data_IF_012836115924
#
_entry.id   IF_012836115924
#
_cell.length_a   1.000
_cell.length_b   1.000
_cell.length_c   1.000
_cell.angle_alpha   90.00
_cell.angle_beta   90.00
_cell.angle_gamma   90.00
#
_symmetry.space_group_name_H-M   'P 1'
#
loop_
_entity.id
_entity.type
_entity.pdbx_description
1 polymer ?
#
# COMPACT_ATOMS: atom_id res chain seq x y z
N UNK A 1 37.02 34.52 -7.49
CA UNK A 1 36.04 34.46 -6.30
C UNK A 1 34.80 34.18 -6.94
N UNK A 2 34.35 32.89 -6.67
CA UNK A 2 32.78 32.48 -7.23
C UNK A 2 32.36 31.90 -6.07
N UNK A 3 31.06 32.66 -5.44
CA UNK A 3 30.55 31.98 -4.25
C UNK A 3 29.65 30.93 -4.47
N UNK A 4 29.67 29.57 -4.63
CA UNK A 4 29.00 28.46 -4.33
C UNK A 4 27.76 28.73 -3.56
N UNK A 5 26.61 29.29 -3.64
CA UNK A 5 25.03 29.07 -2.50
C UNK A 5 25.27 27.78 -2.24
N UNK A 6 25.93 27.34 -1.04
CA UNK A 6 25.20 26.61 -0.38
C UNK A 6 23.40 26.43 0.08
N UNK A 7 23.19 25.57 -0.88
CA UNK A 7 21.72 25.62 -0.49
C UNK A 7 21.15 24.69 0.41
N UNK A 8 21.21 25.51 1.35
CA UNK A 8 20.40 24.72 3.07
C UNK A 8 19.11 25.23 2.58
N UNK A 9 18.18 24.43 1.41
CA UNK A 9 17.03 24.68 1.30
C UNK A 9 16.53 23.69 2.33
N UNK A 10 16.02 24.69 3.74
CA UNK A 10 14.90 24.54 4.80
C UNK A 10 13.60 24.53 4.44
N UNK A 11 13.69 24.34 3.12
CA UNK A 11 12.16 23.64 3.03
C UNK A 11 11.32 22.61 3.42
N UNK A 12 9.99 23.35 4.17
CA UNK A 12 8.49 22.60 4.86
C UNK A 12 8.40 21.57 3.84
N UNK A 13 8.79 21.27 2.48
CA UNK A 13 8.09 20.72 1.25
C UNK A 13 9.32 19.62 0.74
N UNK A 14 8.57 18.48 0.26
CA UNK A 14 9.81 17.51 -0.32
C UNK A 14 9.99 18.09 -1.58
N UNK A 15 11.23 18.77 -1.95
CA UNK A 15 11.53 18.94 -3.35
C UNK A 15 11.40 18.38 -4.40
N UNK A 16 11.35 16.99 -4.32
CA UNK A 16 11.47 16.03 -5.74
C UNK A 16 10.13 14.89 -5.62
N UNK A 17 9.25 15.44 -5.29
CA UNK A 17 8.11 14.76 -5.38
C UNK A 17 7.90 13.63 -6.22
N UNK A 18 8.01 13.83 -7.56
CA UNK A 18 7.62 13.06 -8.89
C UNK A 18 8.86 13.21 -9.66
N UNK A 19 10.40 13.77 -8.72
CA UNK A 19 11.14 13.34 -9.92
C UNK A 19 12.32 12.83 -9.37
N UNK A 20 13.13 12.34 -10.85
CA UNK A 20 14.29 11.40 -10.33
C UNK A 20 15.52 12.24 -9.18
N UNK A 21 15.59 11.12 -8.17
CA UNK A 21 16.50 11.68 -7.00
C UNK A 21 18.25 11.03 -7.93
N UNK A 22 19.10 12.31 -7.85
CA UNK A 22 20.59 12.10 -7.84
C UNK A 22 21.35 11.13 -7.24
N UNK A 23 22.02 10.94 -7.26
CA UNK A 23 22.92 10.15 -7.13
C UNK A 23 23.61 10.61 -5.50
N UNK A 24 23.63 11.98 -5.02
CA UNK A 24 24.29 12.87 -4.85
C UNK A 24 23.00 13.06 -2.96
N UNK A 25 21.86 12.63 -3.25
CA UNK A 25 20.86 13.20 -2.71
C UNK A 25 20.27 12.03 -2.08
N UNK A 26 20.90 10.93 -2.70
CA UNK A 26 20.37 9.22 -2.10
C UNK A 26 21.71 9.27 -0.54
N UNK A 27 20.62 8.47 0.08
CA UNK A 27 20.73 8.07 1.75
C UNK A 27 20.26 6.85 2.35
N UNK A 28 20.36 6.52 3.04
CA UNK A 28 20.21 5.34 3.83
C UNK A 28 20.30 4.09 3.55
N UNK A 29 19.86 2.69 4.26
CA UNK A 29 20.86 1.49 4.43
C UNK A 29 19.43 1.10 4.32
N UNK A 30 19.61 -1.02 3.69
CA UNK A 30 19.45 -2.03 3.71
C UNK A 30 18.13 -2.19 5.52
N UNK A 31 18.49 -1.73 6.47
CA UNK A 31 18.60 -1.83 7.80
C UNK A 31 16.91 -0.95 7.81
N UNK A 32 17.12 0.29 6.69
CA UNK A 32 16.00 1.61 7.49
C UNK A 32 14.85 0.66 6.45
N UNK A 33 14.52 0.42 5.13
CA UNK A 33 13.99 -0.55 4.57
C UNK A 33 13.39 -1.38 5.69
N UNK A 34 13.77 -2.33 6.13
CA UNK A 34 13.40 -3.83 7.20
C UNK A 34 12.71 -2.78 8.11
N UNK A 35 13.41 -1.64 8.72
CA UNK A 35 12.23 -1.20 9.68
C UNK A 35 11.22 -0.21 9.23
N UNK A 36 11.55 0.10 8.10
CA UNK A 36 10.15 0.77 7.70
C UNK A 36 9.05 -0.07 7.35
N UNK A 37 9.26 -0.98 6.56
CA UNK A 37 8.57 -1.80 6.22
C UNK A 37 8.21 -2.77 7.23
N UNK A 38 8.57 -2.67 8.51
CA UNK A 38 8.36 -3.84 10.06
C UNK A 38 7.16 -2.36 10.09
N UNK A 39 7.62 -1.68 10.44
CA UNK A 39 6.68 -0.57 11.50
C UNK A 39 5.28 -0.09 10.68
N UNK A 40 5.13 -0.13 9.39
CA UNK A 40 4.10 0.23 8.27
C UNK A 40 2.77 -0.53 8.83
N UNK A 41 3.71 -1.89 8.72
CA UNK A 41 2.47 -3.03 8.91
C UNK A 41 2.30 -3.61 9.48
N UNK A 42 2.65 -2.98 10.84
CA UNK A 42 2.43 -2.94 12.73
C UNK A 42 1.04 -2.20 12.95
N UNK A 43 -0.14 -2.19 12.30
CA UNK A 43 -1.66 -1.27 12.55
C UNK A 43 -2.75 -1.96 12.72
N UNK A 44 -3.39 -1.11 13.14
CA UNK A 44 -5.05 -1.75 13.34
C UNK A 44 -5.76 -2.43 11.77
N UNK A 45 -5.21 -1.72 10.88
CA UNK A 45 -5.99 -2.23 9.84
C UNK A 45 -5.48 -3.56 9.02
N UNK A 46 -4.10 -3.84 9.39
CA UNK A 46 -3.53 -4.88 9.00
C UNK A 46 -4.37 -6.53 10.44
N UNK A 47 -4.10 -6.06 11.45
CA UNK A 47 -4.73 -6.98 12.78
C UNK A 47 -6.36 -6.88 12.29
N UNK A 48 -7.07 -6.09 11.73
CA UNK A 48 -8.39 -6.26 11.52
C UNK A 48 -8.48 -6.85 9.74
N UNK A 49 -7.50 -6.97 8.96
CA UNK A 49 -7.22 -7.69 7.88
C UNK A 49 -6.82 -9.19 7.93
N UNK A 50 -6.25 -9.96 9.42
CA UNK A 50 -6.08 -10.67 9.92
C UNK A 50 -7.26 -11.53 10.76
N UNK A 51 -8.22 -10.53 11.27
CA UNK A 51 -9.34 -10.92 11.94
C UNK A 51 -10.32 -11.15 10.57
N UNK A 52 -10.58 -10.95 9.48
CA UNK A 52 -11.16 -11.29 8.71
C UNK A 52 -10.91 -12.79 8.44
N UNK A 53 -9.91 -13.02 7.64
CA UNK A 53 -9.46 -14.86 7.94
C UNK A 53 -10.81 -15.29 8.98
N UNK A 54 -11.22 -15.06 9.88
CA UNK A 54 -11.78 -16.08 11.14
C UNK A 54 -13.22 -15.46 11.02
N UNK A 55 -13.53 -14.42 10.86
CA UNK A 55 -15.13 -13.08 10.40
C UNK A 55 -15.41 -14.37 9.58
N UNK A 56 -14.75 -14.85 8.41
CA UNK A 56 -15.55 -15.14 6.92
C UNK A 56 -15.29 -16.45 6.96
N UNK A 57 -15.23 -17.56 8.17
CA UNK A 57 -15.53 -19.14 8.71
C UNK A 57 -14.49 -19.38 8.42
N UNK A 58 -13.31 -19.43 8.61
CA UNK A 58 -11.70 -19.69 8.60
C UNK A 58 -11.51 -20.09 10.17
N UNK A 59 -10.93 -21.68 10.17
CA UNK A 59 -10.48 -21.49 11.75
C UNK A 59 -9.11 -21.12 12.13
N UNK A 60 -8.71 -21.26 13.26
CA UNK A 60 -7.63 -20.07 13.65
C UNK A 60 -6.21 -20.84 12.52
N UNK A 61 -6.00 -22.03 13.21
CA UNK A 61 -4.73 -22.63 12.43
C UNK A 61 -4.57 -22.53 10.99
N UNK A 62 -5.48 -23.35 9.95
CA UNK A 62 -5.28 -22.75 8.74
C UNK A 62 -5.77 -21.33 8.37
N UNK A 63 -6.51 -20.68 9.19
CA UNK A 63 -5.83 -18.89 8.55
C UNK A 63 -4.70 -18.39 8.74
N UNK A 64 -4.00 -18.74 9.67
CA UNK A 64 -2.97 -18.48 10.20
C UNK A 64 -1.58 -18.97 8.64
N UNK A 65 -1.83 -20.54 8.85
CA UNK A 65 -1.06 -20.75 7.75
C UNK A 65 -1.26 -20.27 6.51
N UNK A 66 -2.58 -19.47 5.89
CA UNK A 66 -3.25 -19.26 4.70
C UNK A 66 -2.79 -18.10 4.50
N UNK A 67 -3.14 -17.23 5.97
CA UNK A 67 -2.05 -15.60 5.70
C UNK A 67 -0.57 -15.73 5.78
N UNK A 68 -0.04 -16.79 5.71
CA UNK A 68 1.45 -16.31 5.44
C UNK A 68 2.00 -16.77 4.34
N UNK A 69 1.26 -17.49 4.14
CA UNK A 69 1.11 -18.44 2.38
C UNK A 69 1.46 -16.64 1.36
N UNK A 70 -0.32 -16.06 1.68
CA UNK A 70 -0.64 -14.89 1.25
C UNK A 70 0.55 -13.90 1.10
N UNK A 71 0.93 -13.81 2.26
CA UNK A 71 2.24 -12.73 2.55
C UNK A 71 3.53 -12.73 2.15
N UNK A 72 3.76 -14.22 1.88
CA UNK A 72 5.49 -14.84 1.26
C UNK A 72 5.02 -14.39 -0.40
N UNK A 73 3.96 -14.85 -1.03
CA UNK A 73 3.58 -14.64 -2.51
C UNK A 73 2.98 -13.20 -2.55
N UNK A 74 2.27 -12.31 -2.04
CA UNK A 74 2.11 -10.90 -2.29
C UNK A 74 3.73 -10.13 -2.04
N UNK A 75 4.12 -10.42 -0.49
CA UNK A 75 5.78 -9.97 -0.32
C UNK A 75 6.38 -9.82 -1.17
N UNK A 76 7.02 -10.89 -1.91
CA UNK A 76 8.22 -11.36 -3.16
C UNK A 76 7.22 -10.58 -4.13
N UNK A 77 6.44 -9.99 -4.25
CA UNK A 77 5.81 -9.27 -5.44
C UNK A 77 5.76 -7.65 -5.63
N UNK A 78 5.42 -7.66 -4.24
CA UNK A 78 5.55 -5.70 -3.65
C UNK A 78 7.60 -5.75 -3.57
N UNK A 79 8.48 -6.48 -2.65
CA UNK A 79 9.42 -6.92 -2.90
C UNK A 79 10.38 -6.75 -3.56
N UNK A 80 9.85 -7.46 -5.24
CA UNK A 80 10.40 -7.03 -6.36
C UNK A 80 10.38 -5.68 -6.85
N UNK A 81 9.07 -5.42 -6.82
CA UNK A 81 8.96 -3.49 -7.29
C UNK A 81 10.05 -2.41 -6.12
N UNK A 82 10.00 -2.80 -4.78
CA UNK A 82 11.12 -2.26 -4.31
C UNK A 82 12.31 -2.33 -4.29
N UNK A 83 13.08 -3.30 -5.04
CA UNK A 83 14.37 -3.84 -5.70
C UNK A 83 14.27 -2.97 -6.64
N UNK A 84 13.30 -2.34 -7.22
CA UNK A 84 13.83 -1.38 -8.56
C UNK A 84 14.18 0.18 -8.27
N UNK A 85 13.88 0.63 -6.96
CA UNK A 85 14.11 1.80 -6.25
C UNK A 85 15.69 2.17 -6.57
N UNK A 86 16.10 1.52 -6.19
CA UNK A 86 18.05 2.28 -5.99
C UNK A 86 18.37 2.33 -7.12
N UNK A 87 17.91 0.98 -8.12
CA UNK A 87 18.11 0.71 -9.89
C UNK A 87 17.97 2.16 -10.18
N UNK A 88 16.51 2.71 -10.23
CA UNK A 88 15.80 3.71 -11.18
C UNK A 88 15.64 4.91 -10.52
N UNK A 89 16.23 5.47 -9.03
CA UNK A 89 15.80 6.45 -8.52
C UNK A 89 14.24 7.56 -8.74
N UNK A 90 13.33 6.59 -9.02
CA UNK A 90 12.26 7.38 -9.82
C UNK A 90 10.90 6.57 -8.83
N UNK A 91 10.08 7.27 -8.92
CA UNK A 91 9.14 6.85 -8.29
C UNK A 91 8.16 5.88 -8.78
N UNK A 92 7.81 4.51 -8.30
CA UNK A 92 6.82 3.57 -8.60
C UNK A 92 6.33 3.61 -10.08
N UNK A 93 5.34 4.74 -9.48
CA UNK A 93 4.00 5.29 -10.94
C UNK A 93 4.76 6.24 -12.00
N UNK A 94 5.82 6.77 -11.87
CA UNK A 94 6.19 7.67 -12.99
C UNK A 94 6.85 6.60 -14.12
N UNK A 95 7.59 5.47 -13.07
CA UNK A 95 8.15 4.14 -14.04
C UNK A 95 7.44 3.58 -14.68
N UNK A 96 5.89 3.42 -14.36
CA UNK A 96 4.94 2.73 -14.78
C UNK A 96 4.58 3.24 -16.44
N UNK A 97 5.31 4.66 -16.59
CA UNK A 97 5.24 5.26 -18.11
C UNK A 97 5.84 4.41 -19.41
N UNK A 98 6.80 3.76 -19.14
CA UNK A 98 7.62 3.46 -19.49
C UNK A 98 6.75 1.68 -20.82
N UNK A 99 5.96 1.39 -19.37
CA UNK A 99 5.02 -0.39 -20.33
C UNK A 99 4.14 0.50 -20.77
N UNK A 100 2.84 1.59 -20.00
CA UNK A 100 1.83 2.10 -20.50
C UNK A 100 1.88 3.00 -21.39
N UNK A 101 3.29 3.98 -21.57
CA UNK A 101 2.85 5.20 -22.47
C UNK A 101 2.60 6.54 -21.43
N UNK A 102 3.24 7.71 -22.12
CA UNK A 102 3.15 9.12 -20.88
C UNK A 102 1.24 9.14 -20.48
N UNK A 103 0.48 8.99 -21.16
CA UNK A 103 -1.02 9.10 -20.72
C UNK A 103 -1.51 7.55 -20.64
N UNK A 104 -1.10 6.70 -21.23
CA UNK A 104 -1.76 5.10 -20.68
C UNK A 104 -1.40 4.75 -19.38
N UNK A 105 -0.48 5.57 -18.56
CA UNK A 105 -0.18 5.03 -17.24
C UNK A 105 -1.07 5.88 -16.28
N UNK A 106 -1.64 6.78 -16.62
CA UNK A 106 -2.87 7.13 -16.52
C UNK A 106 -3.54 6.09 -15.30
N UNK A 107 -4.25 5.27 -16.12
CA UNK A 107 -4.87 3.99 -15.99
C UNK A 107 -4.79 3.21 -14.86
N UNK A 108 -3.45 3.08 -14.36
CA UNK A 108 -3.15 2.56 -12.80
C UNK A 108 -2.70 3.42 -11.88
N UNK A 109 -2.45 4.71 -12.22
CA UNK A 109 -2.08 5.90 -11.18
C UNK A 109 -3.90 6.59 -10.67
N UNK A 110 -4.59 6.26 -11.89
CA UNK A 110 -6.11 6.54 -10.85
C UNK A 110 -6.15 5.61 -10.20
N UNK A 111 -6.75 4.13 -10.16
CA UNK A 111 -6.52 3.25 -9.02
C UNK A 111 -5.49 3.71 -7.96
N UNK A 112 -3.97 3.80 -8.11
CA UNK A 112 -3.51 4.64 -6.87
C UNK A 112 -4.17 5.25 -6.20
N UNK A 113 -4.59 6.15 -7.05
CA UNK A 113 -5.43 7.52 -5.86
C UNK A 113 -6.47 6.65 -5.16
N UNK A 114 -7.21 5.98 -5.90
CA UNK A 114 -8.36 4.91 -5.28
C UNK A 114 -7.78 4.37 -4.41
N UNK A 115 -7.08 3.61 -3.84
CA UNK A 115 -6.11 2.75 -2.99
C UNK A 115 -6.21 3.76 -2.02
N UNK A 116 -5.30 4.89 -2.15
CA UNK A 116 -5.16 5.82 -0.81
C UNK A 116 -6.46 6.28 -0.48
N UNK A 117 -7.49 6.84 -0.88
CA UNK A 117 -8.70 7.10 -0.22
C UNK A 117 -9.22 6.25 0.50
N UNK A 118 -8.73 4.61 -0.13
CA UNK A 118 -10.01 3.70 0.76
C UNK A 118 -9.23 3.14 2.04
N UNK A 119 -7.68 3.53 2.09
CA UNK A 119 -6.78 2.96 2.97
C UNK A 119 -7.56 4.12 4.47
N UNK A 120 -7.55 5.25 3.46
CA UNK A 120 -7.76 6.34 4.58
C UNK A 120 -9.28 6.34 5.05
N UNK A 121 -10.21 5.98 4.23
CA UNK A 121 -11.80 5.82 4.63
C UNK A 121 -11.58 5.20 5.67
N UNK A 122 -10.74 3.53 5.36
CA UNK A 122 -10.96 2.19 6.57
C UNK A 122 -9.97 2.37 7.69
N UNK A 123 -9.31 3.14 7.64
CA UNK A 123 -8.06 4.01 8.62
C UNK A 123 -8.75 5.19 9.45
N UNK A 124 -9.64 5.76 9.17
CA UNK A 124 -10.65 6.97 9.69
C UNK A 124 -11.41 6.63 10.26
N UNK A 125 -12.72 5.11 9.65
CA UNK A 125 -13.76 4.28 10.97
C UNK A 125 -12.40 3.49 12.37
N UNK A 126 -11.84 3.13 11.88
CA UNK A 126 -10.77 2.97 12.94
C UNK A 126 -10.59 3.62 13.91
N UNK A 127 -9.81 4.67 13.63
CA UNK A 127 -8.92 5.50 14.29
C UNK A 127 -10.35 6.50 14.94
N UNK A 128 -11.43 6.38 14.04
CA UNK A 128 -12.83 7.32 14.68
C UNK A 128 -13.15 6.44 15.98
N UNK A 129 -13.53 4.83 15.86
CA UNK A 129 -13.61 4.16 16.74
C UNK A 129 -12.56 4.12 18.26
N UNK A 130 -11.86 4.21 17.23
CA UNK A 130 -10.29 4.57 18.50
C UNK A 130 -10.54 5.83 19.65
N UNK A 131 -11.24 7.07 18.64
CA UNK A 131 -10.94 8.19 19.82
C UNK A 131 -12.18 8.14 20.17
N UNK A 132 -13.44 8.17 19.45
CA UNK A 132 -14.92 7.46 20.25
C UNK A 132 -15.15 6.96 21.32
N UNK A 133 -14.32 5.90 21.60
CA UNK A 133 -14.43 5.33 22.62
C UNK A 133 -13.09 6.25 23.78
N UNK A 134 -11.93 6.49 23.64
CA UNK A 134 -11.32 7.62 24.25
C UNK A 134 -12.16 8.96 24.88
N UNK A 135 -13.07 9.43 24.06
CA UNK A 135 -13.79 10.56 24.45
C UNK A 135 -15.38 10.14 24.85
N UNK A 136 -15.45 9.40 25.00
CA UNK A 136 -16.89 9.22 25.20
C UNK A 136 -18.03 9.66 24.26
N UNK A 137 -17.71 9.06 23.07
CA UNK A 137 -18.93 10.09 21.66
C UNK A 137 -19.09 8.76 21.08
N UNK A 138 -19.98 9.47 19.99
CA UNK A 138 -19.98 8.13 19.14
C UNK A 138 -18.92 8.36 17.91
N UNK A 139 -19.65 6.98 16.77
CA UNK A 139 -18.43 6.65 16.01
C UNK A 139 -18.15 8.03 15.30
N UNK A 140 -19.30 8.67 14.56
CA UNK A 140 -19.61 9.51 13.60
C UNK A 140 -18.73 11.15 14.55
N UNK A 141 -19.01 11.10 15.22
CA UNK A 141 -18.22 12.46 16.39
C UNK A 141 -16.64 11.84 16.15
N UNK A 142 -16.06 10.37 16.41
CA UNK A 142 -14.60 10.02 16.77
C UNK A 142 -14.22 10.50 15.29
N UNK A 143 -14.97 9.67 14.29
CA UNK A 143 -14.14 10.15 12.73
C UNK A 143 -13.76 11.40 12.48
N UNK A 144 -15.21 12.13 12.48
CA UNK A 144 -15.05 13.60 12.39
C UNK A 144 -13.63 14.33 12.78
N UNK A 145 -14.11 14.41 14.29
CA UNK A 145 -12.85 14.72 15.54
C UNK A 145 -11.31 14.13 14.83
N UNK A 146 -11.40 12.69 14.39
CA UNK A 146 -9.60 12.23 13.43
C UNK A 146 -9.76 12.95 12.47
N UNK A 147 -10.91 13.15 11.56
CA UNK A 147 -10.31 14.23 10.48
C UNK A 147 -10.02 15.15 10.38
N UNK A 148 -10.33 15.74 11.47
CA UNK A 148 -10.17 17.46 11.93
C UNK A 148 -8.12 17.56 12.24
N UNK A 149 -7.94 16.48 12.99
CA UNK A 149 -6.56 16.55 13.16
C UNK A 149 -5.66 16.20 12.59
N UNK A 150 -6.31 15.49 10.74
CA UNK A 150 -5.54 14.92 9.64
C UNK A 150 -5.20 16.24 9.24
N UNK A 151 -6.69 17.00 8.96
CA UNK A 151 -6.25 18.49 8.70
C UNK A 151 -5.53 19.06 8.83
N UNK A 152 -5.29 19.49 10.38
CA UNK A 152 -4.44 20.16 10.83
C UNK A 152 -2.74 19.45 10.76
N UNK A 153 -2.70 18.49 10.99
CA UNK A 153 -1.04 17.85 10.50
C UNK A 153 -0.72 17.99 8.93
N UNK A 154 -1.53 17.80 8.25
CA UNK A 154 -1.57 17.91 7.00
C UNK A 154 -1.07 19.40 6.17
N UNK A 155 -1.66 20.63 7.00
CA UNK A 155 -1.17 21.78 6.64
C UNK A 155 0.22 22.30 7.59
N UNK A 156 0.61 21.29 8.77
CA UNK A 156 1.94 21.65 9.23
C UNK A 156 3.05 21.32 8.05
N UNK A 157 2.31 20.51 7.39
CA UNK A 157 3.75 19.92 6.57
C UNK A 157 4.20 18.58 6.15
N UNK A 158 4.75 18.33 5.32
CA UNK A 158 5.60 16.93 5.50
C UNK A 158 6.98 16.40 6.74
N UNK A 159 7.39 17.68 7.49
CA UNK A 159 8.15 17.79 8.71
C UNK A 159 7.52 17.31 9.75
N UNK A 160 6.21 17.72 9.95
CA UNK A 160 5.50 17.72 10.96
C UNK A 160 4.81 16.04 10.92
N UNK A 161 4.59 15.56 9.91
CA UNK A 161 3.96 14.14 9.83
C UNK A 161 4.91 12.91 10.20
N UNK A 162 6.67 13.43 9.63
CA UNK A 162 7.72 12.44 9.99
C UNK A 162 7.68 12.60 11.21
N UNK A 163 8.15 13.73 12.05
CA UNK A 163 8.56 14.06 13.20
C UNK A 163 7.21 13.13 13.95
N UNK A 164 5.83 13.49 13.75
CA UNK A 164 4.92 12.66 14.82
C UNK A 164 4.99 11.33 14.56
N UNK A 165 5.07 10.81 13.23
CA UNK A 165 5.24 9.58 12.32
C UNK A 165 6.23 8.78 13.10
N UNK A 166 7.63 9.19 13.65
CA UNK A 166 8.40 8.71 14.38
C UNK A 166 8.38 8.36 15.68
N UNK A 167 7.77 9.29 16.56
CA UNK A 167 6.72 9.15 18.14
C UNK A 167 5.88 7.86 17.71
N UNK A 168 4.77 8.14 16.61
CA UNK A 168 4.17 7.06 16.95
C UNK A 168 4.20 5.79 16.49
N UNK A 169 5.47 5.45 15.39
CA UNK A 169 6.34 4.02 15.42
C UNK A 169 6.25 3.40 17.05
N UNK A 170 7.63 4.68 17.63
CA UNK A 170 7.68 3.77 19.05
C UNK A 170 6.48 3.46 20.05
N UNK A 171 5.22 4.42 19.70
CA UNK A 171 4.28 4.06 20.80
C UNK A 171 2.84 2.62 20.26
N UNK A 172 3.74 2.46 19.25
CA UNK A 172 2.63 1.33 18.72
C UNK A 172 3.23 0.28 18.54
N UNK A 173 4.60 0.37 18.67
CA UNK A 173 5.65 -0.88 18.70
C UNK A 173 5.27 -1.35 20.31
N UNK A 174 5.62 -0.32 21.31
CA UNK A 174 5.38 -0.56 22.90
C UNK A 174 3.81 -1.68 22.99
N UNK A 175 3.10 -0.60 22.38
CA UNK A 175 1.80 -0.72 22.57
C UNK A 175 1.17 -2.40 22.20
N UNK A 176 2.03 -2.44 20.86
CA UNK A 176 1.53 -3.62 20.15
C UNK A 176 2.15 -5.10 21.10
N UNK A 177 3.28 -4.73 21.35
CA UNK A 177 4.43 -5.77 22.27
C UNK A 177 3.19 -5.99 23.65
N UNK A 178 2.92 -4.88 23.73
CA UNK A 178 1.74 -5.01 24.95
C UNK A 178 0.66 -5.93 24.73
N UNK A 179 0.18 -5.51 23.89
CA UNK A 179 -1.57 -6.46 23.44
C UNK A 179 -1.60 -7.80 23.38
N UNK A 180 -0.17 -8.39 22.68
CA UNK A 180 0.04 -9.93 22.70
C UNK A 180 0.93 -10.29 24.28
N UNK A 181 1.06 -9.94 24.67
CA UNK A 181 1.61 -10.57 25.75
C UNK A 181 0.34 -10.38 26.89
N UNK A 182 -0.12 -9.47 26.85
CA UNK A 182 -2.40 -9.84 27.18
C UNK A 182 -2.53 -10.83 26.71
N UNK A 183 -2.52 -10.73 25.54
CA UNK A 183 -3.47 -12.39 24.80
C UNK A 183 -2.75 -13.39 24.90
N UNK A 184 -1.22 -13.59 25.13
CA UNK A 184 -0.73 -14.73 25.71
C UNK A 184 -0.65 -15.36 27.03
N UNK A 185 -1.08 -13.87 27.86
CA UNK A 185 -1.16 -14.28 29.46
C UNK A 185 -2.81 -14.70 29.85
N UNK A 186 -3.70 -14.07 28.97
CA UNK A 186 -4.80 -14.13 29.83
C UNK A 186 -5.72 -14.95 28.86
N UNK A 187 -5.56 -15.42 27.84
CA UNK A 187 -6.33 -16.44 26.98
C UNK A 187 -5.32 -18.02 26.66
N UNK A 188 -6.22 -19.02 26.54
CA UNK A 188 -5.60 -20.19 25.93
C UNK A 188 -5.32 -20.22 24.31
N UNK A 189 -4.66 -20.05 23.85
CA UNK A 189 -4.17 -20.36 22.38
C UNK A 189 -4.01 -21.38 22.25
N UNK A 190 -3.47 -22.32 22.96
CA UNK A 190 -3.32 -24.10 22.95
C UNK A 190 -4.64 -24.17 22.21
N UNK A 191 -5.69 -24.26 22.91
CA UNK A 191 -7.48 -24.80 22.93
C UNK A 191 -8.01 -23.62 21.01
N UNK A 192 -7.83 -22.77 21.13
CA UNK A 192 -8.36 -21.89 19.75
C UNK A 192 -7.04 -22.90 18.60
N UNK A 193 -5.95 -23.12 18.61
CA UNK A 193 -5.28 -23.91 17.75
C UNK A 193 -5.43 -25.65 17.46
N UNK A 194 -6.14 -26.13 18.69
CA UNK A 194 -6.73 -27.81 18.89
C UNK A 194 -8.01 -27.33 17.97
N UNK A 195 -8.83 -26.36 17.78
CA UNK A 195 -10.09 -26.76 16.86
C UNK A 195 -9.73 -26.60 15.58
N UNK A 196 -9.74 -27.36 14.80
CA UNK A 196 -9.14 -27.46 13.35
C UNK A 196 -10.16 -27.72 12.79
N UNK A 197 -10.75 -27.09 11.66
CA UNK A 197 -11.83 -27.01 10.57
C UNK A 197 -11.34 -26.71 9.57
N UNK A 198 -10.29 -27.50 8.35
CA UNK A 198 -10.27 -26.96 6.79
C UNK A 198 -11.43 -26.76 6.02
N UNK A 199 -11.36 -25.37 5.20
CA UNK A 199 -12.25 -25.65 4.02
C UNK A 199 -11.30 -24.61 2.96
N UNK A 200 -11.52 -25.26 1.58
CA UNK A 200 -10.19 -25.07 0.63
C UNK A 200 -10.94 -22.99 0.48
N UNK A 201 -12.13 -23.16 0.86
CA UNK A 201 -12.61 -21.64 0.60
C UNK A 201 -12.22 -20.74 1.15
N UNK A 202 -12.38 -21.16 2.72
CA UNK A 202 -11.65 -20.17 3.44
C UNK A 202 -10.17 -19.98 3.41
N UNK A 203 -9.65 -20.95 3.31
CA UNK A 203 -8.05 -20.95 3.57
C UNK A 203 -7.69 -19.86 1.99
N UNK A 204 -7.72 -20.10 0.78
CA UNK A 204 -7.81 -19.31 -0.20
C UNK A 204 -8.10 -17.93 -0.07
N UNK A 205 -9.54 -17.34 0.66
CA UNK A 205 -9.92 -16.51 0.77
C UNK A 205 -8.72 -15.43 1.77
N UNK A 206 -8.20 -16.16 2.79
CA UNK A 206 -7.12 -15.74 3.90
C UNK A 206 -6.24 -15.52 3.38
N UNK A 207 -5.66 -16.78 2.33
CA UNK A 207 -4.48 -15.87 1.24
C UNK A 207 -4.61 -15.15 0.91
N UNK A 208 -5.66 -14.51 -0.10
CA UNK A 208 -6.35 -13.31 -0.70
C UNK A 208 -5.83 -12.33 -0.18
N UNK A 209 -6.39 -12.39 1.01
CA UNK A 209 -6.60 -11.02 1.85
C UNK A 209 -5.23 -11.00 2.33
N UNK A 210 -4.30 -11.53 2.68
CA UNK A 210 -3.03 -11.27 3.00
C UNK A 210 -1.99 -10.88 1.96
N UNK A 211 -1.99 -11.65 0.28
CA UNK A 211 -1.53 -11.37 -0.70
C UNK A 211 -2.23 -10.04 -1.25
N UNK A 212 -3.17 -9.54 -1.08
CA UNK A 212 -3.88 -7.96 -1.42
C UNK A 212 -2.72 -6.89 -0.51
N UNK A 213 -2.91 -7.78 0.73
CA UNK A 213 -2.52 -6.38 1.75
C UNK A 213 -1.33 -6.27 1.24
N UNK A 214 -0.28 -6.95 0.85
CA UNK A 214 1.33 -6.75 0.36
C UNK A 214 1.50 -6.04 -0.73
N UNK A 215 0.27 -6.80 -2.24
CA UNK A 215 0.39 -6.42 -3.14
C UNK A 215 -0.21 -4.90 -3.62
N UNK A 216 -0.77 -4.30 -2.10
CA UNK A 216 -1.55 -3.07 -2.65
C UNK A 216 -0.04 -1.89 -1.95
N UNK A 217 1.08 -2.27 -1.41
CA UNK A 217 1.86 -1.45 -1.46
C UNK A 217 3.19 -1.49 -2.59
N UNK A 218 3.19 -2.56 -3.61
CA UNK A 218 3.31 -2.07 -4.93
C UNK A 218 3.56 -1.32 -5.52
N UNK A 219 2.77 -0.23 -5.70
CA UNK A 219 2.09 0.97 -6.59
C UNK A 219 2.99 1.85 -6.38
N UNK A 220 3.86 2.10 -4.78
CA UNK A 220 4.36 2.83 -4.20
C UNK A 220 5.64 2.61 -3.50
N UNK A 221 6.14 1.40 -3.57
CA UNK A 221 7.04 0.48 -2.25
C UNK A 221 8.36 1.23 -2.85
N UNK A 222 8.66 1.69 -4.00
CA UNK A 222 9.87 1.93 -4.48
C UNK A 222 9.88 3.78 -3.98
N UNK A 223 8.86 4.46 -4.16
CA UNK A 223 8.99 5.33 -3.32
C UNK A 223 9.49 6.29 -2.40
N UNK A 224 9.92 5.11 -1.60
CA UNK A 224 10.90 5.01 -0.13
C UNK A 224 12.06 4.22 -0.79
N UNK A 225 12.44 3.05 -1.42
CA UNK A 225 13.76 2.44 -1.99
C UNK A 225 14.53 3.51 -2.73
N UNK A 226 14.14 4.33 -3.42
CA UNK A 226 14.54 5.29 -4.28
C UNK A 226 15.64 5.99 -3.86
N UNK A 227 15.32 6.34 -2.48
CA UNK A 227 16.45 7.27 -1.61
C UNK A 227 17.71 6.17 -1.47
N UNK A 228 17.28 5.11 -1.86
CA UNK A 228 19.04 4.35 -1.22
C UNK A 228 19.69 4.54 -2.41
N UNK A 229 20.97 4.52 -2.15
CA UNK A 229 22.42 4.86 -2.71
C UNK A 229 22.16 3.60 -4.21
N UNK A 230 22.81 3.83 -5.57
CA UNK A 230 22.68 2.86 -6.48
C UNK A 230 23.47 2.10 -6.54
N UNK A 231 24.45 2.03 -5.86
CA UNK A 231 25.26 0.80 -4.94
C UNK A 231 24.57 -0.16 -4.51
N UNK A 232 23.61 -0.33 -3.88
CA UNK A 232 22.72 -0.88 -3.24
C UNK A 232 22.13 -2.04 -3.85
N UNK A 233 22.46 -3.54 -2.96
CA UNK A 233 22.12 -4.60 -3.68
C UNK A 233 20.76 -4.99 -3.54
N UNK A 234 20.18 -4.74 -5.20
CA UNK A 234 18.70 -5.53 -5.78
C UNK A 234 18.28 -6.15 -4.82
N UNK A 235 18.86 -7.21 -4.42
CA UNK A 235 18.41 -8.15 -3.65
C UNK A 235 18.62 -7.99 -2.00
N UNK A 236 19.79 -7.75 -1.59
CA UNK A 236 19.52 -6.87 -0.67
C UNK A 236 18.16 -6.63 -0.45
N UNK A 237 17.73 -5.58 -0.79
CA UNK A 237 16.69 -4.58 -0.94
C UNK A 237 15.33 -5.42 -1.33
N UNK A 238 14.85 -5.85 -2.16
CA UNK A 238 14.43 -7.37 -1.63
C UNK A 238 13.79 -8.19 -0.57
N UNK A 239 15.22 -8.52 0.03
CA UNK A 239 15.13 -9.07 1.31
C UNK A 239 14.93 -8.19 2.70
N UNK A 240 15.25 -6.82 2.51
CA UNK A 240 15.25 -6.17 3.54
C UNK A 240 13.74 -5.69 3.63
N UNK A 241 12.95 -5.24 2.43
CA UNK A 241 11.36 -4.76 2.17
C UNK A 241 10.65 -5.72 2.18
N UNK A 242 10.72 -7.07 1.96
CA UNK A 242 10.25 -8.21 2.12
C UNK A 242 9.84 -9.04 3.00
N UNK A 243 11.10 -9.21 4.07
CA UNK A 243 11.59 -9.55 5.50
C UNK A 243 10.50 -8.81 6.15
N UNK A 244 10.83 -7.24 6.05
CA UNK A 244 10.48 -5.96 7.30
C UNK A 244 9.33 -6.17 6.72
N UNK A 245 8.61 -6.01 5.45
CA UNK A 245 6.72 -6.32 5.67
C UNK A 245 5.73 -7.55 5.90
N UNK A 246 6.78 -8.50 5.81
CA UNK A 246 6.13 -10.10 5.83
C UNK A 246 6.00 -10.04 7.58
N UNK A 247 6.76 -9.58 8.26
CA UNK A 247 7.11 -10.51 9.47
C UNK A 247 6.41 -9.07 9.98
N UNK A 248 6.02 -7.71 9.85
CA UNK A 248 5.60 -6.86 10.74
C UNK A 248 3.64 -7.23 10.36
N UNK A 249 3.33 -7.34 9.06
CA UNK A 249 1.68 -7.52 8.54
C UNK A 249 1.68 -9.12 9.41
N UNK A 250 2.26 -10.10 9.06
CA UNK A 250 2.07 -11.33 9.70
C UNK A 250 2.29 -11.59 11.10
N UNK A 251 2.74 -10.58 12.06
CA UNK A 251 2.41 -10.36 13.23
C UNK A 251 1.17 -9.77 13.91
N UNK A 252 0.67 -8.67 12.87
CA UNK A 252 -0.68 -7.77 13.26
C UNK A 252 -1.21 -9.17 12.79
N UNK A 253 -1.70 -9.71 11.66
CA UNK A 253 -2.66 -10.46 11.30
C UNK A 253 -3.07 -11.70 12.16
N UNK A 254 -2.01 -12.36 12.86
CA UNK A 254 -1.44 -13.15 13.64
C UNK A 254 -2.75 -12.91 14.85
N UNK A 255 -2.26 -11.58 15.51
CA UNK A 255 -3.42 -10.83 16.69
C UNK A 255 -4.62 -11.08 16.17
N UNK A 256 -5.15 -10.41 15.23
CA UNK A 256 -6.58 -9.92 14.43
C UNK A 256 -6.80 -11.27 14.46
N UNK A 257 -6.40 -12.76 14.09
CA UNK A 257 -6.72 -14.08 13.87
C UNK A 257 -7.49 -14.25 15.39
N UNK A 258 -6.25 -14.33 16.39
CA UNK A 258 -6.61 -14.62 17.64
C UNK A 258 -7.44 -13.78 18.05
N UNK A 259 -7.94 -12.31 18.03
CA UNK A 259 -8.90 -11.20 18.42
C UNK A 259 -10.49 -11.89 18.15
N UNK A 260 -10.38 -12.04 16.79
CA UNK A 260 -11.82 -12.62 16.19
C UNK A 260 -12.20 -13.83 16.47
N UNK A 261 -11.33 -14.70 16.80
CA UNK A 261 -11.46 -16.04 17.62
C UNK A 261 -12.38 -16.21 19.01
N UNK A 262 -11.82 -15.08 19.43
CA UNK A 262 -12.07 -15.10 20.87
C UNK A 262 -13.10 -14.03 21.26
N UNK A 263 -13.94 -13.34 20.22
CA UNK A 263 -14.60 -12.70 20.12
C UNK A 263 -15.98 -13.47 19.27
N UNK A 264 -15.89 -14.18 18.41
CA UNK A 264 -16.79 -14.52 17.53
C UNK A 264 -17.72 -13.57 17.02
N UNK A 265 -18.99 -13.58 17.26
CA UNK A 265 -19.92 -12.85 16.33
C UNK A 265 -20.04 -11.14 17.22
N UNK A 266 -19.12 -11.30 18.23
CA UNK A 266 -19.32 -9.92 18.87
C UNK A 266 -18.04 -9.40 18.41
N UNK A 267 -17.10 -9.16 17.63
CA UNK A 267 -16.14 -8.89 16.81
C UNK A 267 -16.70 -7.41 16.15
N UNK A 268 -17.66 -8.17 14.99
CA UNK A 268 -17.98 -6.67 14.03
C UNK A 268 -19.14 -5.45 14.81
N UNK A 269 -18.68 -4.38 14.51
CA UNK A 269 -18.94 -3.04 14.49
C UNK A 269 -18.41 -2.58 16.21
N UNK A 270 -17.36 -3.64 16.69
CA UNK A 270 -16.64 -3.23 17.93
C UNK A 270 -15.18 -3.64 18.38
N UNK A 271 -14.39 -3.82 16.97
CA UNK A 271 -13.29 -4.23 16.05
C UNK A 271 -11.88 -3.97 17.43
N UNK A 272 -12.29 -2.00 17.41
CA UNK A 272 -11.02 -1.54 18.01
C UNK A 272 -11.85 -2.02 19.74
N UNK A 273 -12.92 -1.75 19.76
CA UNK A 273 -13.18 -1.39 21.49
C UNK A 273 -12.84 -3.37 21.98
N UNK A 274 -13.07 -4.47 21.38
CA UNK A 274 -12.92 -5.80 21.62
C UNK A 274 -11.45 -5.87 21.40
N UNK A 275 -10.18 -4.78 20.62
CA UNK A 275 -9.05 -5.76 20.43
C UNK A 275 -8.42 -4.95 21.78
N UNK A 276 -8.63 -3.76 22.35
CA UNK A 276 -8.21 -2.91 22.89
C UNK A 276 -8.57 -3.66 24.70
N UNK A 277 -9.90 -4.18 24.60
CA UNK A 277 -10.50 -4.86 25.43
C UNK A 277 -9.95 -6.33 26.00
N UNK A 278 -8.97 -7.22 24.86
CA UNK A 278 -8.83 -8.46 25.14
C UNK A 278 -7.60 -8.59 26.56
N UNK A 279 -7.26 -7.84 27.17
CA UNK A 279 -6.58 -7.78 28.59
C UNK A 279 -6.30 -6.23 29.56
N UNK A 280 -6.77 -4.96 29.22
CA UNK A 280 -6.60 -3.77 28.99
C UNK A 280 -8.01 -3.14 29.48
N UNK A 281 -8.04 -2.72 30.48
CA UNK A 281 -9.02 -1.54 31.00
C UNK A 281 -8.47 -0.10 31.71
N UNK A 282 -9.16 0.38 32.02
CA UNK A 282 -9.21 2.03 32.49
C UNK A 282 -7.71 2.35 31.79
N UNK A 283 -6.76 3.13 32.32
CA UNK A 283 -6.19 3.85 31.96
C UNK A 283 -4.96 3.74 30.65
N UNK A 284 -5.30 2.08 31.24
CA UNK A 284 -4.20 1.34 29.99
C UNK A 284 -4.75 1.34 29.02
N UNK A 285 -5.73 0.81 28.68
CA UNK A 285 -7.11 0.86 27.33
C UNK A 285 -6.99 2.44 27.02
N UNK A 286 -7.29 3.43 27.61
CA UNK A 286 -6.90 5.00 26.82
C UNK A 286 -5.63 4.73 26.28
N UNK A 287 -4.67 4.48 27.11
CA UNK A 287 -3.14 4.82 26.04
C UNK A 287 -3.31 4.04 25.24
N UNK A 288 -4.19 2.65 24.43
CA UNK A 288 -4.13 1.82 23.53
C UNK A 288 -5.10 2.51 22.72
N UNK A 289 -6.05 2.95 22.86
CA UNK A 289 -6.92 3.75 22.29
C UNK A 289 -5.90 5.23 21.57
N UNK A 290 -5.45 6.02 22.60
CA UNK A 290 -4.65 6.54 21.40
C UNK A 290 -3.33 6.74 21.13
N UNK A 291 -2.98 4.98 21.34
CA UNK A 291 -1.72 4.96 20.18
C UNK A 291 -2.55 4.50 18.84
N UNK A 292 -3.53 3.69 19.35
CA UNK A 292 -4.01 3.49 17.73
C UNK A 292 -4.40 4.34 17.16
N UNK A 293 -5.55 5.91 17.36
CA UNK A 293 -5.46 6.79 16.97
C UNK A 293 -4.31 7.54 15.85
N UNK A 294 -3.24 7.72 17.43
CA UNK A 294 -1.95 8.71 16.92
C UNK A 294 -1.48 7.79 15.77
N UNK A 295 -1.16 6.51 15.92
CA UNK A 295 -0.55 5.96 14.87
C UNK A 295 -1.34 6.06 13.33
N UNK A 296 -2.61 6.02 13.45
CA UNK A 296 -3.43 6.07 12.11
C UNK A 296 -3.33 7.76 12.08
N UNK A 297 -3.21 8.14 12.66
CA UNK A 297 -2.75 9.92 12.05
C UNK A 297 -1.76 10.05 11.23
N UNK A 298 -0.84 9.43 11.27
CA UNK A 298 0.28 9.48 10.25
C UNK A 298 -0.03 8.72 8.87
N UNK A 299 -0.15 7.25 9.06
CA UNK A 299 -0.23 6.74 7.70
C UNK A 299 -1.61 7.49 7.48
N UNK A 300 -2.20 8.00 7.34
CA UNK A 300 -3.60 8.44 7.01
C UNK A 300 -3.19 10.02 6.15
N UNK A 301 -2.33 10.95 6.84
CA UNK A 301 -1.67 12.11 6.50
C UNK A 301 -0.93 11.80 5.09
N UNK A 302 0.05 10.33 5.17
CA UNK A 302 0.82 10.15 4.63
C UNK A 302 0.07 9.82 2.92
N UNK A 303 -1.27 8.63 3.26
CA UNK A 303 -1.80 8.44 2.34
C UNK A 303 -2.46 9.91 1.69
N UNK A 304 -2.58 10.80 2.04
CA UNK A 304 -3.39 11.71 1.47
C UNK A 304 -2.15 12.74 0.45
N UNK A 305 -0.88 12.59 1.43
CA UNK A 305 0.20 13.12 0.29
C UNK A 305 0.44 11.97 -1.00
N UNK A 306 0.49 10.89 -0.72
CA UNK A 306 0.51 10.17 -1.84
C UNK A 306 -0.25 10.05 -2.76
N UNK A 307 -1.51 9.98 -2.58
CA UNK A 307 -2.76 10.32 -3.39
C UNK A 307 -2.66 11.61 -4.55
N UNK A 308 -2.27 13.02 -3.69
CA UNK A 308 -1.78 13.98 -4.44
C UNK A 308 -0.66 13.83 -5.58
N UNK A 309 0.41 13.35 -4.62
CA UNK A 309 1.80 12.75 -5.55
C UNK A 309 1.16 12.20 -6.84
N UNK A 310 0.56 11.29 -6.88
CA UNK A 310 -0.04 10.60 -8.11
C UNK A 310 -0.87 11.33 -9.13
N UNK A 311 -1.93 12.05 -7.92
CA UNK A 311 -2.72 13.04 -9.13
C UNK A 311 -1.61 14.08 -9.69
N UNK A 312 -0.68 14.30 -9.17
CA UNK A 312 0.07 15.26 -9.77
C UNK A 312 1.01 14.92 -10.63
N UNK A 313 1.35 13.44 -10.84
CA UNK A 313 2.01 12.28 -11.60
C UNK A 313 0.85 12.60 -13.12
N UNK A 314 -0.44 12.45 -13.02
CA UNK A 314 -1.34 12.18 -14.02
C UNK A 314 -1.31 13.83 -14.44
N UNK A 315 -1.72 14.97 -13.78
CA UNK A 315 -1.37 16.40 -14.11
C UNK A 315 0.00 16.66 -15.21
N UNK A 316 0.77 16.31 -14.63
CA UNK A 316 2.48 16.55 -15.33
C UNK A 316 2.07 15.70 -16.48
N UNK A 317 1.66 14.70 -16.93
CA UNK A 317 1.59 13.92 -18.64
C UNK A 317 0.97 14.92 -19.13
N UNK A 318 -0.41 15.81 -18.55
CA UNK A 318 -0.70 16.51 -19.72
C UNK A 318 -0.41 17.71 -20.05
N UNK A 319 0.33 18.48 -19.13
CA UNK A 319 0.22 20.17 -18.77
C UNK A 319 2.37 20.27 -18.94
N UNK A 320 3.01 19.04 -18.85
CA UNK A 320 4.05 18.88 -18.95
C UNK A 320 4.79 19.14 -17.62
N UNK A 321 6.28 19.85 -17.23
CA UNK A 321 6.62 19.82 -15.68
C UNK A 321 6.61 20.89 -15.40
N UNK A 322 4.98 21.73 -14.91
CA UNK A 322 5.02 22.48 -14.43
C UNK A 322 5.10 22.17 -12.08
N UNK A 323 5.40 23.26 -12.00
CA UNK A 323 5.11 23.14 -10.15
C UNK A 323 3.99 23.38 -9.91
N UNK A 324 3.22 22.26 -9.23
CA UNK A 324 1.43 22.14 -8.97
C UNK A 324 1.66 23.42 -7.35
N UNK A 325 1.24 24.39 -7.66
CA UNK A 325 0.98 25.52 -6.56
C UNK A 325 1.36 25.00 -5.37
N UNK A 326 1.12 25.54 -4.31
CA UNK A 326 0.71 24.99 -3.12
C UNK A 326 -0.62 25.16 -2.45
N UNK A 327 -1.44 26.10 -3.03
CA UNK A 327 -3.10 26.03 -3.04
C UNK A 327 -3.63 25.33 -3.75
N UNK A 328 -2.67 24.56 -4.75
CA UNK A 328 -3.69 23.25 -5.63
C UNK A 328 -3.32 22.08 -4.74
N UNK A 329 -1.91 22.04 -3.81
CA UNK A 329 -1.79 21.02 -3.41
C UNK A 329 -2.80 20.53 -1.86
N UNK A 330 -2.76 21.88 -1.46
CA UNK A 330 -3.68 22.00 -0.08
C UNK A 330 -5.29 21.61 -0.65
N UNK A 331 -5.92 21.84 -1.92
CA UNK A 331 -7.49 21.85 -1.89
C UNK A 331 -7.53 20.43 -2.27
N UNK A 332 -6.77 19.78 -2.89
CA UNK A 332 -6.82 18.38 -3.45
C UNK A 332 -6.48 17.69 -2.23
N UNK A 333 -5.47 17.52 -1.34
CA UNK A 333 -5.18 17.11 0.43
C UNK A 333 -6.03 17.16 0.86
N UNK A 334 -6.92 18.29 0.84
CA UNK A 334 -8.56 18.45 1.63
C UNK A 334 -9.65 17.68 1.11
N UNK A 335 -10.06 18.49 -0.45
CA UNK A 335 -10.69 17.41 -1.02
C UNK A 335 -10.69 16.05 -1.09
N UNK A 336 -9.35 14.86 -0.95
CA UNK A 336 -9.49 13.61 -0.60
C UNK A 336 -9.38 13.32 1.05
N UNK A 337 -9.33 14.29 2.20
CA UNK A 337 -9.52 14.05 3.49
C UNK A 337 -10.83 14.25 3.33
N UNK A 338 -11.92 15.55 2.97
CA UNK A 338 -12.98 15.19 2.94
C UNK A 338 -13.82 13.81 2.15
N UNK A 339 -13.35 13.57 1.22
CA UNK A 339 -14.09 11.95 0.25
C UNK A 339 -13.90 11.25 0.97
N UNK A 340 -12.28 10.85 1.72
CA UNK A 340 -12.32 9.79 2.33
C UNK A 340 -12.74 9.46 3.70
N UNK A 341 -13.67 11.02 4.38
CA UNK A 341 -14.28 11.06 5.03
C UNK A 341 -15.56 10.59 5.14
N UNK A 342 -16.15 11.18 3.68
CA UNK A 342 -17.64 10.98 3.99
C UNK A 342 -17.49 9.22 3.38
N UNK A 343 -16.84 7.79 2.79
CA UNK A 343 -16.80 7.23 2.60
C UNK A 343 -16.90 6.35 4.11
N UNK A 344 -15.88 7.21 5.06
CA UNK A 344 -15.84 6.98 6.15
C UNK A 344 -17.00 6.54 7.14
N UNK A 345 -17.91 7.13 7.23
CA UNK A 345 -19.12 7.85 7.82
C UNK A 345 -20.74 7.10 6.90
N UNK A 346 -20.46 6.83 5.96
CA UNK A 346 -21.28 6.11 5.13
C UNK A 346 -20.99 4.52 5.27
N UNK A 347 -19.77 3.77 5.38
CA UNK A 347 -19.47 3.12 5.51
C UNK A 347 -19.24 2.43 6.80
N UNK A 348 -19.34 2.89 7.92
CA UNK A 348 -19.15 2.91 9.41
C UNK A 348 -20.09 1.38 9.69
N UNK A 349 -21.15 1.49 9.28
CA UNK A 349 -21.66 0.43 10.13
C UNK A 349 -21.87 -0.93 9.12
N UNK A 350 -21.11 -1.06 8.01
CA UNK A 350 -20.61 -2.38 6.90
C UNK A 350 -19.00 -2.56 6.91
N UNK A 351 -18.50 -2.09 7.85
CA UNK A 351 -16.73 -1.36 7.52
C UNK A 351 -16.38 -2.94 7.51
N UNK A 352 -16.87 -3.73 8.35
CA UNK A 352 -15.74 -5.32 7.64
C UNK A 352 -16.03 -5.46 6.50
N UNK A 353 -17.25 -5.65 5.87
CA UNK A 353 -17.67 -5.91 4.53
C UNK A 353 -17.12 -4.72 3.74
N UNK A 354 -17.47 -4.08 3.69
CA UNK A 354 -16.87 -2.94 2.77
C UNK A 354 -15.26 -2.91 2.33
N UNK A 355 -14.78 -2.90 3.79
CA UNK A 355 -13.48 -3.60 3.86
C UNK A 355 -13.27 -4.46 3.14
N UNK A 356 -13.37 -5.64 3.26
CA UNK A 356 -13.08 -6.86 2.54
C UNK A 356 -13.31 -6.97 0.91
N UNK A 357 -14.28 -5.81 0.50
CA UNK A 357 -14.00 -5.49 -0.61
C UNK A 357 -13.95 -4.78 -1.38
N UNK A 358 -13.07 -3.90 -0.66
CA UNK A 358 -11.69 -2.80 -1.01
C UNK A 358 -10.83 -3.72 -0.97
N UNK A 359 -10.15 -4.21 -0.42
CA UNK A 359 -9.43 -4.99 -0.78
C UNK A 359 -8.92 -6.14 -1.46
N UNK A 360 -9.92 -6.66 -1.99
CA UNK A 360 -9.99 -7.89 -2.84
C UNK A 360 -9.99 -6.83 -4.35
N UNK A 361 -10.75 -6.01 -4.55
CA UNK A 361 -10.98 -5.15 -5.71
C UNK A 361 -9.34 -4.45 -5.45
N UNK A 362 -8.59 -4.25 -4.47
CA UNK A 362 -6.96 -3.93 -5.38
C UNK A 362 -6.63 -4.86 -5.84
N UNK A 363 -6.85 -5.92 -5.12
CA UNK A 363 -5.73 -7.22 -5.32
C UNK A 363 -6.55 -7.84 -7.09
N UNK A 364 -7.83 -7.66 -7.51
CA UNK A 364 -7.53 -7.37 -8.96
C UNK A 364 -7.32 -6.70 -9.95
N UNK A 365 -7.01 -5.50 -9.29
CA UNK A 365 -6.24 -4.86 -10.08
C UNK A 365 -5.20 -4.48 -10.18
N UNK A 366 -4.43 -5.12 -9.23
CA UNK A 366 -3.33 -4.31 -8.88
C UNK A 366 -2.25 -5.68 -9.53
N UNK A 367 -3.19 -7.12 -9.43
CA UNK A 367 -1.44 -7.89 -10.05
C UNK A 367 -1.43 -7.85 -11.59
N UNK A 368 -2.48 -7.53 -12.11
CA UNK A 368 -2.14 -7.02 -14.16
C UNK A 368 -1.12 -6.36 -14.21
N UNK A 369 -1.36 -4.94 -13.14
CA UNK A 369 -0.30 -4.48 -13.13
C UNK A 369 0.87 -5.00 -12.65
N UNK A 370 1.00 -5.23 -11.84
CA UNK A 370 2.46 -6.31 -11.43
C UNK A 370 2.77 -6.65 -12.02
N UNK A 371 2.12 -7.89 -12.83
CA UNK A 371 2.92 -8.61 -13.84
C UNK A 371 3.41 -8.12 -15.30
N UNK A 372 2.79 -6.74 -15.63
CA UNK A 372 3.44 -6.32 -16.84
C UNK A 372 4.45 -5.60 -16.52
N UNK A 373 4.62 -4.25 -15.26
CA UNK A 373 5.64 -3.92 -14.61
C UNK A 373 7.06 -4.97 -14.20
N UNK A 374 6.62 -5.91 -13.75
CA UNK A 374 7.47 -6.58 -13.05
C UNK A 374 8.19 -7.68 -14.55
N UNK A 375 7.73 -8.20 -15.58
CA UNK A 375 7.66 -9.15 -16.94
C UNK A 375 8.77 -7.99 -17.53
N UNK A 376 8.15 -6.63 -17.77
CA UNK A 376 9.02 -5.32 -18.38
C UNK A 376 10.19 -5.17 -17.70
N UNK A 377 10.30 -5.23 -16.24
CA UNK A 377 11.58 -4.50 -15.54
C UNK A 377 12.61 -5.95 -15.62
N UNK A 378 12.09 -6.83 -15.32
CA UNK A 378 13.44 -8.42 -15.19
C UNK A 378 13.58 -8.78 -16.69
N UNK A 379 12.47 -8.69 -17.22
CA UNK A 379 13.10 -9.53 -18.78
C UNK A 379 13.40 -8.60 -19.76
N UNK A 380 13.05 -7.48 -19.81
CA UNK A 380 13.76 -6.80 -20.80
C UNK A 380 14.21 -5.36 -20.56
N UNK A 381 13.20 -4.63 -20.09
CA UNK A 381 14.04 -3.18 -19.85
C UNK A 381 15.58 -2.97 -18.75
N UNK A 382 15.80 -3.70 -17.42
CA UNK A 382 16.79 -3.87 -16.54
C UNK A 382 16.79 -2.65 -16.56
N UNK A 383 16.40 -2.28 -16.03
CA UNK A 383 16.97 -0.62 -15.40
C UNK A 383 17.30 0.22 -16.48
N UNK A 384 16.93 -0.04 -17.65
CA UNK A 384 17.75 0.75 -18.76
C UNK A 384 16.69 1.63 -19.59
N UNK A 385 16.22 2.83 -19.05
CA UNK A 385 15.26 3.83 -18.77
C UNK A 385 15.62 4.70 -19.21
N UNK A 386 15.06 5.61 -20.51
CA UNK A 386 15.20 7.14 -20.52
C UNK A 386 14.26 7.84 -19.90
N UNK A 387 14.99 8.58 -18.78
CA UNK A 387 14.36 9.19 -17.76
C UNK A 387 13.74 10.58 -18.09
N UNK A 388 14.53 11.50 -18.71
CA UNK A 388 13.93 12.54 -19.36
C UNK A 388 12.77 11.97 -20.70
N UNK A 389 12.45 10.99 -21.47
CA UNK A 389 11.72 10.68 -22.01
C UNK A 389 10.31 10.54 -21.43
N UNK A 390 10.29 9.81 -19.95
CA UNK A 390 9.24 9.57 -19.22
C UNK A 390 8.34 10.77 -18.97
N UNK A 391 8.63 12.38 -19.47
CA UNK A 391 8.14 13.71 -19.09
C UNK A 391 7.48 13.59 -20.96
N UNK A 392 7.79 13.01 -21.52
CA UNK A 392 7.76 13.50 -23.29
C UNK A 392 6.67 12.35 -24.10
N UNK A 393 5.62 12.76 -23.99
CA UNK A 393 4.70 11.93 -25.04
C UNK A 393 4.88 12.08 -26.11
N UNK A 394 5.04 12.40 -27.12
CA UNK A 394 6.16 12.32 -28.29
C UNK A 394 7.36 11.61 -28.73
N UNK A 395 7.60 11.62 -27.68
CA UNK A 395 9.07 10.98 -27.60
C UNK A 395 9.03 9.01 -27.08
N UNK A 396 9.90 8.62 -27.08
CA UNK A 396 10.67 7.06 -26.61
C UNK A 396 9.51 6.24 -26.84
N UNK A 397 8.66 6.69 -25.22
CA UNK A 397 7.77 5.64 -24.55
C UNK A 397 6.00 5.99 -24.95
N UNK A 398 5.76 6.67 -26.19
CA UNK A 398 4.73 7.42 -26.90
C UNK A 398 3.79 7.54 -25.66
N UNK A 399 2.44 8.08 -26.29
CA UNK A 399 1.93 8.67 -25.34
C UNK A 399 0.80 7.38 -24.99
N UNK A 400 0.47 6.40 -25.90
CA UNK A 400 -0.28 5.48 -25.15
C UNK A 400 0.27 3.80 -25.93
N UNK A 401 0.70 3.52 -25.28
CA UNK A 401 1.12 1.27 -25.54
C UNK A 401 -0.35 0.52 -25.40
N UNK A 402 -0.71 0.45 -26.47
CA UNK A 402 -2.20 -0.14 -27.05
C UNK A 402 -2.04 -1.48 -26.31
N UNK A 403 -1.03 -2.46 -26.84
CA UNK A 403 -0.78 -3.64 -26.02
C UNK A 403 -0.61 -3.76 -24.55
N UNK A 404 0.10 -3.07 -23.72
CA UNK A 404 0.33 -2.90 -22.27
C UNK A 404 -1.17 -2.83 -22.30
N UNK A 405 -1.85 -2.07 -22.80
CA UNK A 405 -3.32 -1.86 -21.96
C UNK A 405 -4.52 -2.62 -22.49
N UNK A 406 -4.50 -3.51 -23.47
CA UNK A 406 -4.97 -4.28 -24.00
C UNK A 406 -4.93 -5.63 -23.08
N UNK A 407 -3.44 -5.88 -23.08
CA UNK A 407 -3.06 -6.91 -21.62
C UNK A 407 -3.71 -6.94 -20.00
N UNK A 408 -3.52 -5.43 -19.67
CA UNK A 408 -4.06 -4.90 -18.50
C UNK A 408 -5.81 -5.04 -18.49
N UNK A 409 -6.25 -5.03 -19.46
CA UNK A 409 -7.72 -5.55 -19.47
C UNK A 409 -7.72 -6.88 -19.28
N UNK A 410 -7.54 -7.44 -20.63
CA UNK A 410 -7.41 -8.84 -20.45
C UNK A 410 -7.38 -9.89 -18.90
N UNK A 411 -6.19 -8.96 -18.56
CA UNK A 411 -5.84 -9.53 -17.09
C UNK A 411 -6.93 -9.22 -16.15
N UNK A 412 -8.04 -8.11 -16.10
CA UNK A 412 -8.55 -7.76 -15.33
C UNK A 412 -9.82 -8.86 -15.88
N UNK A 413 -10.32 -8.43 -17.15
CA UNK A 413 -11.17 -9.88 -17.49
C UNK A 413 -11.34 -11.43 -17.54
N UNK A 414 -10.35 -12.11 -17.39
CA UNK A 414 -9.75 -12.94 -16.94
C UNK A 414 -10.07 -13.38 -15.74
N UNK A 415 -10.40 -12.62 -14.49
CA UNK A 415 -10.68 -12.93 -13.17
C UNK A 415 -12.00 -12.95 -13.21
N UNK A 416 -13.08 -12.43 -13.84
CA UNK A 416 -14.25 -12.27 -13.23
C UNK A 416 -14.93 -13.74 -13.50
N UNK A 417 -14.60 -14.83 -14.21
CA UNK A 417 -15.23 -15.96 -14.24
C UNK A 417 -14.82 -16.61 -12.60
N UNK A 418 -13.85 -16.35 -11.98
CA UNK A 418 -13.31 -17.20 -10.76
C UNK A 418 -13.14 -16.00 -9.41
N UNK A 419 -13.73 -14.76 -10.05
CA UNK A 419 -13.89 -13.61 -9.04
C UNK A 419 -15.09 -14.41 -7.80
N UNK A 420 -15.00 -13.94 -6.62
CA UNK A 420 -16.16 -14.33 -5.32
C UNK A 420 -15.78 -13.06 -4.42
N UNK A 421 -16.77 -12.33 -4.80
CA UNK A 421 -17.54 -10.93 -4.15
C UNK A 421 -18.49 -10.92 -3.43
N UNK A 422 -19.13 -10.17 -2.95
CA UNK A 422 -20.12 -10.36 -1.84
C UNK A 422 -21.26 -9.32 -2.84
N UNK A 423 -20.90 -8.80 -3.78
CA UNK A 423 -21.77 -8.19 -5.24
C UNK A 423 -21.63 -8.56 -6.44
N UNK A 424 -20.35 -9.84 -6.50
CA UNK A 424 -20.05 -10.74 -7.68
C UNK A 424 -19.79 -11.93 -7.43
N UNK A 425 -20.40 -13.06 -7.88
CA UNK A 425 -19.95 -14.50 -8.17
C UNK A 425 -19.38 -14.55 -9.81
N UNK A 426 -18.43 -15.23 -10.16
CA UNK A 426 -17.95 -15.71 -11.50
C UNK A 426 -18.53 -17.14 -11.50
N UNK A 427 -19.01 -17.06 -12.65
CA UNK A 427 -19.72 -18.50 -13.32
C UNK A 427 -19.08 -20.12 -12.73
N UNK A 428 -17.80 -20.18 -12.34
CA UNK A 428 -16.40 -21.00 -12.21
C UNK A 428 -16.09 -21.50 -10.67
N UNK A 429 -16.90 -20.43 -9.67
CA UNK A 429 -16.59 -20.57 -8.42
C UNK A 429 -17.35 -21.80 -7.55
N UNK A 430 -18.15 -21.52 -8.23
CA UNK A 430 -19.22 -22.90 -7.41
C UNK A 430 -18.63 -24.14 -7.78
N UNK A 431 -17.69 -24.12 -9.49
CA UNK A 431 -17.44 -25.66 -9.86
C UNK A 431 -16.08 -25.73 -8.79
N UNK A 432 -15.33 -24.76 -8.59
CA UNK A 432 -14.41 -24.76 -7.65
C UNK A 432 -14.78 -25.16 -6.28
N UNK A 433 -15.65 -25.29 -5.74
CA UNK A 433 -15.91 -25.52 -4.35
C UNK A 433 -16.04 -23.50 -3.89
N UNK A 434 -16.56 -22.96 -4.33
CA UNK A 434 -16.84 -21.85 -3.52
C UNK A 434 -15.34 -21.55 -3.27
N UNK A 435 -14.09 -21.75 -3.91
CA UNK A 435 -13.02 -21.08 -4.03
C UNK A 435 -12.82 -20.04 -5.10
N UNK A 436 -12.05 -18.49 -4.54
CA UNK A 436 -11.54 -17.29 -5.28
C UNK A 436 -10.45 -17.42 -5.84
N UNK A 437 -9.84 -17.34 -7.21
CA UNK A 437 -8.30 -18.02 -7.54
C UNK A 437 -8.29 -16.68 -8.29
N UNK A 438 -9.31 -15.72 -8.77
CA UNK A 438 -9.16 -14.75 -9.23
C UNK A 438 -7.83 -14.11 -9.69
N UNK A 439 -6.82 -13.62 -9.04
CA UNK A 439 -5.74 -12.69 -8.69
C UNK A 439 -4.31 -13.49 -9.27
N UNK A 440 -4.32 -15.23 -8.92
CA UNK A 440 -3.74 -15.79 -9.50
C UNK A 440 -3.81 -15.94 -11.01
N UNK A 441 -4.52 -15.85 -11.70
CA UNK A 441 -4.96 -15.64 -13.18
C UNK A 441 -4.89 -14.16 -13.67
N UNK A 442 -5.15 -13.09 -12.92
CA UNK A 442 -4.66 -11.76 -12.70
C UNK A 442 -3.11 -11.39 -13.02
N UNK A 443 -2.50 -12.18 -12.32
CA UNK A 443 -1.22 -11.93 -11.74
C UNK A 443 -0.35 -12.96 -13.12
N UNK A 444 -0.59 -14.62 -13.40
CA UNK A 444 0.13 -15.75 -14.30
C UNK A 444 -0.42 -14.96 -15.56
N UNK A 445 -1.70 -14.68 -16.36
CA UNK A 445 -1.86 -14.53 -17.70
C UNK A 445 -1.69 -14.07 -18.00
N UNK A 446 -1.65 -11.65 -17.50
CA UNK A 446 -0.86 -10.93 -18.12
C UNK A 446 0.75 -11.17 -18.12
N UNK A 447 0.94 -11.62 -17.01
CA UNK A 447 2.46 -11.66 -17.18
C UNK A 447 3.19 -13.15 -18.43
N UNK A 448 2.38 -13.73 -19.40
CA UNK A 448 2.88 -14.64 -19.94
C UNK A 448 2.79 -13.82 -21.37
N UNK A 449 1.29 -13.10 -21.48
CA UNK A 449 1.05 -12.38 -22.51
C UNK A 449 1.74 -11.45 -22.80
N UNK A 450 2.10 -10.54 -21.64
CA UNK A 450 2.89 -9.20 -21.91
C UNK A 450 4.55 -9.81 -21.83
N UNK A 451 4.97 -11.02 -21.78
CA UNK A 451 5.99 -11.40 -22.33
C UNK A 451 6.41 -11.94 -23.03
N UNK A 452 5.25 -12.65 -24.32
CA UNK A 452 4.92 -13.25 -25.45
C UNK A 452 5.38 -11.52 -26.23
N UNK A 453 4.00 -11.03 -26.10
CA UNK A 453 3.71 -9.72 -26.86
C UNK A 453 5.04 -8.76 -26.97
N UNK A 454 5.86 -8.10 -25.65
CA UNK A 454 7.13 -7.75 -25.93
C UNK A 454 8.06 -8.14 -26.26
N UNK A 455 8.08 -9.79 -26.92
CA UNK A 455 9.16 -10.33 -27.38
C UNK A 455 9.08 -9.66 -28.95
N UNK A 456 8.14 -10.39 -29.14
CA UNK A 456 7.51 -9.76 -30.47
C UNK A 456 7.76 -7.91 -31.00
N UNK A 457 7.73 -6.92 -30.15
CA UNK A 457 7.39 -5.91 -30.54
C UNK A 457 9.23 -4.89 -30.85
N UNK A 458 9.10 -4.56 -31.66
CA UNK A 458 10.06 -3.44 -31.99
C UNK A 458 10.74 -1.89 -31.44
N UNK A 459 10.41 -2.48 -30.00
CA UNK A 459 10.42 -1.39 -28.87
C UNK A 459 11.88 -1.00 -28.83
N UNK A 460 12.42 0.61 -28.63
CA UNK A 460 13.31 0.94 -28.37
C UNK A 460 13.87 0.78 -27.12
N UNK A 461 14.82 0.06 -26.27
CA UNK A 461 15.00 -0.12 -25.30
C UNK A 461 16.57 0.75 -25.11
N UNK A 462 16.63 1.41 -24.26
CA UNK A 462 18.05 2.02 -24.08
C UNK A 462 19.37 1.25 -23.78
N UNK A 463 20.47 1.68 -24.05
CA UNK A 463 21.24 0.81 -23.83
C UNK A 463 22.18 0.59 -22.07
N UNK A 464 21.39 1.75 -21.62
CA UNK A 464 21.81 2.31 -20.48
C UNK A 464 20.84 3.11 -19.76
N UNK A 465 20.88 3.34 -18.49
CA UNK A 465 19.95 4.46 -17.52
C UNK A 465 20.00 5.68 -18.57
N UNK A 466 19.49 6.44 -18.94
CA UNK A 466 19.20 7.48 -19.39
C UNK A 466 19.32 8.91 -18.22
N UNK A 467 20.10 9.38 -17.81
CA UNK A 467 19.73 10.72 -16.64
C UNK A 467 18.98 12.04 -17.09
N UNK A 468 18.30 12.76 -16.56
CA UNK A 468 18.30 14.16 -17.28
C UNK A 468 19.79 14.45 -16.86
N UNK A 469 20.01 15.55 -17.60
CA UNK A 469 21.08 16.81 -17.70
C UNK A 469 21.16 17.58 -16.62
N UNK A 470 21.57 17.34 -15.65
CA UNK A 470 22.25 18.40 -14.68
C UNK A 470 21.81 19.61 -14.93
N UNK A 471 21.30 21.04 -14.39
CA UNK A 471 21.14 21.71 -15.11
C UNK A 471 22.56 22.91 -14.88
N UNK A 472 23.22 22.73 -15.68
CA UNK A 472 24.83 23.44 -16.01
C UNK A 472 25.51 22.57 -16.76
N UNK A 473 25.55 21.80 -17.51
CA UNK A 473 26.52 21.09 -18.43
C UNK A 473 25.90 21.36 -20.04
N UNK A 474 25.97 22.24 -20.69
CA UNK A 474 25.64 22.43 -21.79
C UNK A 474 26.37 21.72 -22.89
N UNK A 475 25.62 21.25 -23.43
CA UNK A 475 26.45 19.97 -24.25
C UNK A 475 26.99 20.54 -25.17
N UNK A 476 28.63 20.04 -25.36
CA UNK A 476 29.09 20.06 -26.10
C UNK A 476 29.24 20.28 -27.77
#
# INVERSE_FOLDING_TARGET
MSTHPTGNTGGLIEVRSIDFIPDAERHGGLLSQFTLWLSANMQITAIVTGALAVVLGGDVFWSLIALLLGQLIGGAVMALHGAQGPQLGLPQMISSRVQFGVYGAMIPIVLVCLMYIGFSASGSVLAGQAVAQLLHVDDAAGILLFAAVIVVLTVCGYRAIHFVGRIASVIGIVAFVYMFAQLFANHDIGALLANRHFTLASFLLSMSLSASWQIAFGPYVADYSRYLPRSTSSLGTFFAVGLGSVIGAQAAMVFGVFAAALAGSGFAHHEVAYIVGLGSTGAVAALLYFSIAFGKVTVTALNAYGSFMSMATIVSGFRGKGAVSSRSRLLYIFGMICVSTLIALSGRHSFLKEFTAFILFLLAFFTPWSAINLVDYYCFTRSRYDVPALSDPDGRYGRWNAMAIAIYVIGILVQLPFLSTHVYTGPLVDALGGTDISWILGLVVPAVLYYVGARGSRRSIPERLILPLERGEAQP
#
